data_IF_448176530852
#
_entry.id   IF_448176530852
#
_cell.length_a   1.000
_cell.length_b   1.000
_cell.length_c   1.000
_cell.angle_alpha   90.00
_cell.angle_beta   90.00
_cell.angle_gamma   90.00
#
_symmetry.space_group_name_H-M   'P 1'
#
loop_
_entity.id
_entity.type
_entity.pdbx_description
1 polymer ?
#
# COMPACT_ATOMS: atom_id res chain seq x y z
N UNK A 1 18.51 -38.86 38.01
CA UNK A 1 17.60 -38.08 38.52
C UNK A 1 18.05 -36.64 38.84
N UNK A 2 18.55 -35.88 37.90
CA UNK A 2 19.23 -34.62 38.32
C UNK A 2 17.83 -33.18 38.84
N UNK A 3 18.02 -33.30 40.18
CA UNK A 3 17.03 -32.18 40.80
C UNK A 3 17.36 -30.95 40.13
N UNK A 4 16.67 -30.03 39.21
CA UNK A 4 16.37 -28.72 38.82
C UNK A 4 16.42 -27.84 39.64
N UNK A 5 17.18 -27.27 39.45
CA UNK A 5 17.65 -25.82 40.92
C UNK A 5 16.57 -25.11 40.77
N UNK A 6 15.43 -25.06 41.90
CA UNK A 6 14.46 -24.31 42.07
C UNK A 6 14.31 -22.70 41.66
N UNK A 7 15.57 -22.34 41.95
CA UNK A 7 15.97 -20.16 41.46
C UNK A 7 16.03 -20.30 39.99
N UNK A 8 16.64 -21.28 39.10
CA UNK A 8 16.83 -20.93 37.43
C UNK A 8 15.44 -21.12 37.25
N UNK A 9 14.76 -22.12 37.75
CA UNK A 9 13.02 -22.37 37.15
C UNK A 9 12.38 -21.13 37.45
N UNK A 10 12.06 -20.77 38.71
CA UNK A 10 11.66 -19.24 38.89
C UNK A 10 12.18 -18.17 38.17
N UNK A 11 13.36 -17.93 37.83
CA UNK A 11 13.83 -16.97 37.30
C UNK A 11 13.30 -16.94 35.96
N UNK A 12 13.54 -18.25 34.69
CA UNK A 12 12.44 -18.34 33.38
C UNK A 12 11.71 -18.06 33.71
N UNK A 13 10.49 -19.03 34.77
CA UNK A 13 9.03 -18.08 34.49
C UNK A 13 8.59 -16.98 34.65
N UNK A 14 9.38 -15.76 35.38
CA UNK A 14 9.70 -14.32 35.49
C UNK A 14 9.79 -14.07 34.91
N UNK A 15 10.86 -14.24 33.56
CA UNK A 15 11.17 -13.71 32.67
C UNK A 15 10.52 -14.29 31.18
N UNK A 16 9.23 -15.28 31.36
CA UNK A 16 8.38 -15.57 30.26
C UNK A 16 7.31 -14.69 30.60
N UNK A 17 7.54 -14.24 31.76
CA UNK A 17 5.32 -13.33 32.22
C UNK A 17 6.42 -12.23 31.97
N UNK A 18 7.14 -11.75 32.17
CA UNK A 18 7.57 -9.98 31.62
C UNK A 18 7.74 -9.95 30.29
N UNK A 19 8.06 -11.16 29.44
CA UNK A 19 7.97 -11.36 28.07
C UNK A 19 6.57 -11.15 27.67
N UNK A 20 5.44 -12.39 27.83
CA UNK A 20 4.59 -11.92 27.61
C UNK A 20 3.65 -10.60 28.11
N UNK A 21 3.87 -9.79 28.81
CA UNK A 21 3.19 -8.51 29.75
C UNK A 21 3.76 -7.21 28.68
N UNK A 22 5.09 -7.94 27.85
CA UNK A 22 5.76 -6.77 27.05
C UNK A 22 5.17 -7.10 26.01
N UNK A 23 4.52 -8.41 25.16
CA UNK A 23 3.81 -8.48 23.70
C UNK A 23 2.07 -8.40 24.47
N UNK A 24 1.60 -8.40 25.16
CA UNK A 24 0.34 -7.60 25.77
C UNK A 24 0.04 -6.00 25.70
N UNK A 25 1.07 -5.54 26.18
CA UNK A 25 1.68 -4.11 26.27
C UNK A 25 1.85 -3.20 24.81
N UNK A 26 2.43 -4.12 24.27
CA UNK A 26 2.73 -3.66 22.88
C UNK A 26 1.96 -3.86 21.57
N UNK A 27 0.90 -5.07 21.66
CA UNK A 27 -0.64 -5.22 21.25
C UNK A 27 -1.53 -4.54 21.76
N UNK A 28 -1.42 -3.84 22.24
CA UNK A 28 -2.63 -2.78 23.11
C UNK A 28 -2.44 -1.31 22.90
N UNK A 29 -0.99 -1.43 22.47
CA UNK A 29 -1.14 0.39 21.81
C UNK A 29 -1.48 1.65 23.00
N UNK A 30 -1.10 1.47 24.18
CA UNK A 30 -1.90 2.26 25.17
C UNK A 30 -0.48 3.19 25.39
N UNK A 31 -0.70 4.79 25.16
CA UNK A 31 0.36 6.00 25.36
C UNK A 31 0.25 6.93 26.59
N UNK A 32 0.89 6.88 27.48
CA UNK A 32 0.78 7.62 28.58
C UNK A 32 1.42 9.10 28.32
N UNK A 33 0.34 9.83 28.70
CA UNK A 33 0.12 10.93 27.86
C UNK A 33 1.06 12.34 28.40
N UNK A 34 1.82 12.67 27.17
CA UNK A 34 2.41 13.96 27.46
C UNK A 34 2.61 14.78 26.24
N UNK A 35 1.88 15.76 26.04
CA UNK A 35 1.52 16.24 25.23
C UNK A 35 2.42 17.56 24.69
N UNK A 36 3.12 17.62 23.35
CA UNK A 36 3.94 18.25 22.47
C UNK A 36 3.37 18.59 21.75
N UNK A 37 3.09 20.30 21.20
CA UNK A 37 2.91 20.85 19.85
C UNK A 37 3.79 20.57 18.94
N UNK A 38 2.95 20.15 17.97
CA UNK A 38 4.08 19.69 16.22
C UNK A 38 3.13 20.90 15.73
N UNK A 39 4.68 21.86 14.97
CA UNK A 39 4.16 22.57 13.83
C UNK A 39 3.99 21.85 12.95
N UNK A 40 3.36 22.19 11.74
CA UNK A 40 2.25 21.91 10.81
C UNK A 40 3.86 21.28 9.77
N UNK A 41 3.41 19.78 8.98
CA UNK A 41 4.39 19.69 8.15
C UNK A 41 3.40 18.78 7.14
N UNK A 42 3.25 18.98 5.93
CA UNK A 42 2.13 18.26 5.28
C UNK A 42 2.70 16.75 4.77
N UNK A 43 1.41 15.94 4.05
CA UNK A 43 1.68 14.99 4.48
C UNK A 43 2.21 14.10 2.91
N UNK A 44 3.86 14.10 3.25
CA UNK A 44 4.53 12.77 2.10
C UNK A 44 4.68 11.73 2.27
N UNK A 45 4.68 11.13 1.88
CA UNK A 45 4.80 9.25 1.12
C UNK A 45 6.35 9.06 2.13
N UNK A 46 6.05 8.52 3.13
CA UNK A 46 6.51 8.21 4.20
C UNK A 46 7.01 6.25 3.41
N UNK A 47 9.04 7.10 3.83
CA UNK A 47 9.68 5.64 3.51
C UNK A 47 10.24 5.67 4.84
N UNK A 48 11.20 4.59 5.62
CA UNK A 48 11.45 4.14 6.40
C UNK A 48 13.10 3.84 5.65
N UNK A 49 13.91 4.93 6.43
CA UNK A 49 15.48 4.43 6.27
C UNK A 49 15.74 3.67 7.91
N UNK A 50 16.70 3.07 7.75
CA UNK A 50 17.30 2.24 9.14
C UNK A 50 18.72 2.86 9.03
N UNK A 51 19.29 3.05 10.15
CA UNK A 51 21.00 3.60 10.68
C UNK A 51 21.44 2.97 10.41
N UNK A 52 22.76 3.08 9.69
CA UNK A 52 23.72 2.47 9.02
C UNK A 52 25.01 2.54 10.20
N UNK A 53 25.73 1.88 10.19
CA UNK A 53 26.95 2.11 11.23
C UNK A 53 27.60 3.57 10.27
N UNK A 54 27.92 4.73 11.90
CA UNK A 54 28.71 5.78 11.38
C UNK A 54 27.43 6.84 10.78
N UNK A 55 26.38 6.83 10.74
CA UNK A 55 25.45 7.70 10.66
C UNK A 55 25.09 8.83 11.44
N UNK A 56 24.53 9.50 11.22
CA UNK A 56 24.21 11.36 12.22
C UNK A 56 23.02 11.63 11.52
N UNK A 57 21.87 12.35 11.90
CA UNK A 57 21.09 12.83 11.93
C UNK A 57 20.99 13.72 10.61
N UNK A 58 22.62 14.58 10.83
CA UNK A 58 22.65 15.68 9.73
C UNK A 58 23.25 14.56 8.32
N UNK A 59 23.71 13.79 8.38
CA UNK A 59 24.09 12.66 7.08
C UNK A 59 22.54 12.16 7.02
N UNK A 60 21.68 11.62 7.90
CA UNK A 60 20.65 11.55 7.34
C UNK A 60 19.91 12.06 6.47
N UNK A 61 19.54 13.16 7.12
CA UNK A 61 18.72 14.64 6.33
C UNK A 61 19.54 14.72 4.80
N UNK A 62 20.46 14.67 4.89
CA UNK A 62 21.59 15.04 3.83
C UNK A 62 21.05 13.85 2.48
N UNK A 63 21.21 12.72 3.14
CA UNK A 63 21.02 11.42 2.15
C UNK A 63 19.50 11.19 1.52
N UNK A 64 18.69 11.75 2.50
CA UNK A 64 17.00 11.52 2.14
C UNK A 64 16.64 12.93 1.31
N UNK A 65 17.59 14.19 1.51
CA UNK A 65 17.61 15.17 0.76
C UNK A 65 16.10 15.98 1.36
N UNK A 66 16.05 16.35 2.42
CA UNK A 66 15.21 17.28 3.17
C UNK A 66 16.27 18.02 3.78
N UNK A 67 15.08 19.03 4.74
CA UNK A 67 15.71 19.54 5.61
C UNK A 67 15.61 19.18 7.05
N UNK A 68 16.38 19.78 7.78
CA UNK A 68 16.92 18.95 9.28
C UNK A 68 15.52 19.57 10.45
N UNK A 69 14.74 20.65 9.93
CA UNK A 69 13.50 20.95 10.84
C UNK A 69 12.19 19.89 10.09
N UNK A 70 12.29 19.66 8.67
CA UNK A 70 11.55 18.39 8.10
C UNK A 70 11.60 17.13 8.79
N UNK A 71 12.95 17.15 8.79
CA UNK A 71 13.14 15.67 9.58
C UNK A 71 12.73 15.48 11.23
N UNK A 72 12.90 16.24 11.41
CA UNK A 72 12.42 16.04 13.18
C UNK A 72 10.82 15.98 13.21
N UNK A 73 10.33 17.06 12.58
CA UNK A 73 9.11 16.94 12.15
C UNK A 73 8.15 15.71 12.14
N UNK A 74 8.86 14.96 11.02
CA UNK A 74 8.42 13.69 11.14
C UNK A 74 8.86 12.33 11.61
N UNK A 75 10.13 12.93 12.96
CA UNK A 75 10.78 11.52 13.67
C UNK A 75 10.71 12.41 15.14
N UNK A 76 9.29 12.83 15.51
CA UNK A 76 9.85 13.61 16.61
C UNK A 76 10.26 13.04 17.82
N UNK A 77 10.15 11.96 18.19
CA UNK A 77 11.03 11.11 19.18
C UNK A 77 12.24 10.38 18.91
N UNK A 78 12.71 11.05 17.62
CA UNK A 78 14.13 10.72 17.56
C UNK A 78 15.26 12.10 18.74
N UNK A 79 15.94 10.78 19.09
CA UNK A 79 17.29 11.78 19.63
C UNK A 79 18.40 11.88 18.79
N UNK A 80 18.88 12.27 18.25
CA UNK A 80 20.31 12.67 17.26
C UNK A 80 21.47 11.91 17.91
N UNK A 81 21.80 12.52 19.15
CA UNK A 81 22.58 12.15 20.15
C UNK A 81 23.07 10.58 20.27
N UNK A 82 21.88 9.81 20.16
CA UNK A 82 21.87 8.43 20.69
C UNK A 82 21.17 7.81 19.46
N UNK A 83 21.35 7.94 17.84
CA UNK A 83 21.00 7.11 17.11
C UNK A 83 21.72 5.86 17.09
N UNK A 84 21.51 4.16 16.87
CA UNK A 84 21.84 2.97 16.78
C UNK A 84 21.22 2.85 15.94
N UNK A 85 22.34 1.67 15.40
CA UNK A 85 22.14 1.08 14.10
C UNK A 85 21.10 -0.20 13.86
N UNK A 86 20.02 0.39 12.58
CA UNK A 86 19.07 -0.84 12.99
C UNK A 86 17.47 0.39 13.46
N UNK A 87 17.87 1.20 13.71
CA UNK A 87 16.97 1.92 14.21
C UNK A 87 16.02 2.82 13.15
N UNK A 88 14.73 2.64 13.03
CA UNK A 88 13.74 3.02 12.35
C UNK A 88 13.66 4.63 12.45
N UNK A 89 13.55 5.43 10.91
CA UNK A 89 13.53 6.51 11.33
C UNK A 89 12.93 7.02 9.73
N UNK A 90 11.78 7.85 10.06
CA UNK A 90 10.51 7.82 8.70
C UNK A 90 11.60 9.12 8.17
N UNK A 91 11.12 8.79 6.61
CA UNK A 91 12.22 9.70 5.42
C UNK A 91 10.57 10.24 4.74
N UNK A 92 10.84 11.33 3.83
CA UNK A 92 9.82 11.92 3.22
C UNK A 92 10.49 11.73 1.27
N UNK A 93 9.43 10.99 0.59
CA UNK A 93 9.75 11.09 -0.16
C UNK A 93 9.02 12.50 -1.44
N UNK A 94 9.56 13.22 -1.56
CA UNK A 94 9.53 14.28 -2.11
C UNK A 94 9.16 13.66 -4.12
N UNK A 95 8.10 14.12 -4.23
CA UNK A 95 7.56 13.48 -5.46
C UNK A 95 7.87 12.03 -6.48
N UNK A 96 8.07 11.25 -5.56
CA UNK A 96 8.02 9.63 -6.12
C UNK A 96 6.91 8.25 -4.99
N UNK A 97 6.61 7.83 -6.03
CA UNK A 97 5.60 6.82 -5.77
C UNK A 97 5.08 6.15 -4.60
N UNK A 98 4.23 6.15 -4.50
CA UNK A 98 3.51 5.63 -2.76
C UNK A 98 3.08 4.40 -3.31
N UNK A 99 4.06 3.27 -3.62
CA UNK A 99 3.57 2.01 -3.97
C UNK A 99 3.01 1.14 -2.37
N UNK A 100 2.31 0.51 -2.41
CA UNK A 100 2.10 -0.39 -1.17
C UNK A 100 3.20 -0.81 -0.08
N UNK A 101 3.01 -0.24 1.34
CA UNK A 101 4.22 0.16 1.94
C UNK A 101 4.99 -1.35 2.57
N UNK A 102 4.63 -2.43 1.89
CA UNK A 102 5.21 -4.19 2.35
C UNK A 102 6.13 -4.40 0.87
N UNK A 103 5.65 -3.49 -0.42
CA UNK A 103 7.27 -3.83 -1.30
C UNK A 103 7.99 -3.59 -0.78
N UNK A 104 8.43 -2.28 -0.03
CA UNK A 104 9.40 -1.75 0.01
C UNK A 104 10.26 -2.56 1.20
N UNK A 105 9.28 -2.80 2.00
CA UNK A 105 9.90 -4.23 3.34
C UNK A 105 10.52 -5.41 2.64
N UNK A 106 9.83 -5.69 1.78
CA UNK A 106 10.11 -7.20 1.22
C UNK A 106 11.19 -7.10 0.54
N UNK A 107 11.44 -5.73 -0.37
CA UNK A 107 12.85 -5.71 -1.20
C UNK A 107 13.83 -5.64 -0.13
N UNK A 108 13.95 -4.48 0.77
CA UNK A 108 14.81 -4.25 2.00
C UNK A 108 15.18 -5.78 2.33
N UNK A 109 13.98 -6.15 2.77
CA UNK A 109 14.95 -7.35 3.27
C UNK A 109 15.16 -8.37 2.56
N UNK A 110 14.90 -8.72 1.39
CA UNK A 110 15.51 -9.97 0.46
C UNK A 110 17.16 -9.25 0.04
N UNK A 111 17.40 -7.79 0.54
CA UNK A 111 18.29 -7.15 0.12
C UNK A 111 18.90 -6.47 -0.93
N UNK A 112 17.44 -6.33 -1.69
CA UNK A 112 17.69 -6.12 -3.33
C UNK A 112 17.97 -4.15 -3.57
N UNK A 113 18.37 -3.96 -4.29
CA UNK A 113 18.47 -2.30 -4.65
C UNK A 113 17.60 -2.14 -5.01
N UNK A 114 16.43 -1.44 -4.76
CA UNK A 114 15.43 -0.41 -5.37
C UNK A 114 15.71 1.10 -5.90
N UNK A 115 14.97 0.99 -6.88
CA UNK A 115 14.68 2.25 -7.36
C UNK A 115 12.97 2.70 -7.49
N UNK A 116 12.73 3.84 -7.17
CA UNK A 116 11.04 4.68 -7.73
C UNK A 116 10.86 4.45 -9.35
N UNK A 117 9.60 4.59 -9.98
CA UNK A 117 9.68 5.44 -10.49
C UNK A 117 7.87 6.26 -10.51
N UNK A 118 7.77 7.50 -10.97
CA UNK A 118 7.26 8.21 -11.10
C UNK A 118 5.20 7.57 -11.46
N UNK A 119 4.44 7.59 -10.74
CA UNK A 119 3.06 7.19 -11.07
C UNK A 119 2.32 8.28 -10.38
N UNK A 120 2.44 8.80 -9.69
CA UNK A 120 0.44 9.29 -9.04
C UNK A 120 1.02 11.09 -8.89
N UNK A 121 -0.21 11.53 -9.77
CA UNK A 121 -0.01 13.00 -9.56
C UNK A 121 -0.47 13.74 -8.68
N UNK A 122 -0.15 14.34 -7.64
CA UNK A 122 -0.89 15.29 -6.29
C UNK A 122 -1.86 15.99 -6.62
N UNK A 123 -1.37 17.23 -7.42
CA UNK A 123 -2.60 18.07 -7.95
C UNK A 123 -3.58 17.44 -8.59
N UNK A 124 -3.44 16.67 -9.61
CA UNK A 124 -4.52 16.14 -10.57
C UNK A 124 -5.24 14.68 -10.05
N UNK A 125 -4.45 13.99 -8.59
CA UNK A 125 -4.92 12.97 -8.12
C UNK A 125 -5.00 11.98 -9.14
N UNK A 126 -4.50 11.66 -10.45
CA UNK A 126 -4.40 11.27 -11.72
C UNK A 126 -3.12 10.37 -11.69
N UNK A 127 -3.17 9.78 -12.99
CA UNK A 127 -1.63 9.27 -13.21
C UNK A 127 -1.11 10.46 -13.87
N UNK A 128 0.11 9.97 -13.58
CA UNK A 128 1.19 10.94 -14.04
C UNK A 128 1.98 10.09 -15.08
N UNK A 129 1.49 9.85 -15.99
CA UNK A 129 1.80 8.78 -17.39
C UNK A 129 3.09 9.69 -18.25
N UNK A 130 3.00 10.67 -18.55
CA UNK A 130 4.69 11.29 -18.55
C UNK A 130 5.85 11.35 -18.11
N UNK A 131 5.54 10.90 -16.95
CA UNK A 131 6.69 11.28 -16.02
C UNK A 131 7.66 9.85 -15.55
N UNK A 132 5.79 8.67 -15.95
CA UNK A 132 5.84 7.40 -16.26
C UNK A 132 6.78 6.77 -17.02
N UNK A 133 6.39 7.55 -18.06
CA UNK A 133 7.14 6.61 -19.57
C UNK A 133 8.56 7.29 -19.45
N UNK A 134 8.99 8.64 -19.02
CA UNK A 134 10.18 9.14 -18.58
C UNK A 134 11.19 8.19 -18.33
N UNK A 135 10.61 7.85 -17.26
CA UNK A 135 11.08 7.22 -16.19
C UNK A 135 11.58 6.05 -16.75
N UNK A 136 10.06 4.84 -17.15
CA UNK A 136 10.99 3.41 -18.24
C UNK A 136 12.07 3.97 -19.49
N UNK A 137 11.80 5.05 -20.42
CA UNK A 137 12.73 5.03 -21.36
C UNK A 137 13.96 5.16 -20.10
N UNK A 138 14.20 6.30 -19.57
CA UNK A 138 15.46 6.38 -18.92
C UNK A 138 16.45 5.28 -17.88
N UNK A 139 15.27 4.07 -17.54
CA UNK A 139 15.37 3.00 -16.84
C UNK A 139 16.87 2.10 -17.59
N UNK A 140 17.93 1.88 -16.86
CA UNK A 140 19.12 0.82 -17.55
C UNK A 140 18.17 -0.12 -18.26
N UNK A 141 18.70 -0.97 -19.85
CA UNK A 141 18.04 -1.60 -20.23
C UNK A 141 18.22 -2.96 -19.60
N UNK A 142 16.61 -4.01 -19.63
CA UNK A 142 16.88 -4.90 -18.46
C UNK A 142 16.30 -4.93 -17.32
N UNK A 143 15.82 -3.79 -17.21
CA UNK A 143 15.24 -3.21 -15.30
C UNK A 143 14.26 -4.16 -15.16
N UNK A 144 14.15 -4.71 -14.08
CA UNK A 144 12.94 -5.66 -13.45
C UNK A 144 12.04 -4.00 -13.30
N UNK A 145 10.29 -4.08 -13.01
CA UNK A 145 9.73 -3.56 -12.74
C UNK A 145 8.40 -4.03 -12.39
N UNK A 146 8.61 -3.65 -10.84
CA UNK A 146 6.82 -4.19 -10.16
C UNK A 146 5.56 -3.41 -10.79
N UNK A 147 4.72 -4.28 -11.03
CA UNK A 147 3.53 -2.94 -11.65
C UNK A 147 2.25 -3.92 -11.11
N UNK A 148 1.28 -2.94 -10.51
CA UNK A 148 -0.16 -3.07 -9.64
C UNK A 148 -0.87 -3.34 -11.58
N UNK A 149 -1.38 -4.53 -11.90
CA UNK A 149 -2.05 -4.47 -13.48
C UNK A 149 -3.32 -4.19 -13.46
N UNK A 150 -4.06 -3.57 -12.20
CA UNK A 150 -5.26 -3.25 -11.89
C UNK A 150 -5.58 -2.90 -10.11
N UNK A 151 -6.17 -1.57 -10.03
CA UNK A 151 -6.78 -1.16 -8.04
C UNK A 151 -5.33 -1.07 -7.75
N UNK A 152 -4.92 -0.11 -8.34
CA UNK A 152 -3.41 -0.20 -7.41
C UNK A 152 -3.42 0.60 -6.02
N UNK A 153 -2.74 -0.31 -5.31
CA UNK A 153 -2.77 0.14 -3.74
C UNK A 153 -1.51 0.71 -3.69
N UNK A 154 -1.63 2.15 -3.05
CA UNK A 154 -2.81 3.22 -2.63
C UNK A 154 -3.76 3.80 -3.27
N UNK A 155 -3.39 4.08 -4.55
CA UNK A 155 -4.16 5.72 -4.65
C UNK A 155 -5.15 4.84 -5.59
N UNK A 156 -5.84 4.15 -5.67
CA UNK A 156 -6.79 3.78 -7.05
C UNK A 156 -6.70 4.27 -8.39
N UNK A 157 -5.41 4.67 -8.78
CA UNK A 157 -5.55 4.74 -10.22
C UNK A 157 -4.88 3.82 -11.18
N UNK A 158 -5.47 3.86 -12.16
CA UNK A 158 -4.88 2.65 -13.33
C UNK A 158 -4.36 3.42 -14.11
N UNK A 159 -3.80 2.99 -15.07
CA UNK A 159 -3.70 3.27 -16.62
C UNK A 159 -4.82 2.68 -17.40
N UNK A 160 -5.27 3.64 -18.48
CA UNK A 160 -5.92 2.54 -19.20
C UNK A 160 -5.29 2.00 -20.54
N UNK A 161 -6.33 1.32 -21.20
CA UNK A 161 -5.39 0.01 -21.99
C UNK A 161 -4.53 0.99 -22.92
N UNK A 162 -4.73 2.08 -23.90
CA UNK A 162 -3.52 2.61 -24.63
C UNK A 162 -2.00 3.41 -23.81
N UNK A 163 -2.54 3.80 -22.80
CA UNK A 163 -1.68 3.84 -21.76
C UNK A 163 -0.76 2.68 -21.75
N UNK A 164 -1.60 1.65 -21.11
CA UNK A 164 -0.77 0.06 -20.83
C UNK A 164 -0.45 -0.44 -22.30
N UNK A 165 -0.60 -0.50 -23.36
CA UNK A 165 0.02 -0.36 -24.35
C UNK A 165 1.31 0.47 -25.01
N UNK A 166 1.18 1.36 -24.87
CA UNK A 166 2.77 1.92 -24.94
C UNK A 166 3.63 1.51 -23.52
N UNK A 167 3.22 1.67 -22.71
CA UNK A 167 3.90 1.25 -21.80
C UNK A 167 4.86 0.41 -21.89
N UNK A 168 3.88 -1.42 -22.39
CA UNK A 168 4.55 -2.44 -22.91
C UNK A 168 5.48 -2.31 -24.13
N UNK A 169 5.25 -1.63 -25.14
CA UNK A 169 6.10 -1.07 -26.18
C UNK A 169 6.77 -0.49 -25.62
N UNK A 170 7.48 0.44 -25.08
CA UNK A 170 8.48 0.61 -23.80
C UNK A 170 9.42 -0.31 -23.26
N UNK A 171 8.84 -0.91 -22.70
CA UNK A 171 9.38 -2.36 -21.89
C UNK A 171 9.96 -2.98 -23.14
N UNK A 172 9.66 -3.41 -24.15
CA UNK A 172 10.07 -4.08 -25.30
C UNK A 172 11.33 -3.51 -25.80
N UNK A 173 11.15 -2.15 -26.28
CA UNK A 173 12.42 -1.16 -26.60
C UNK A 173 13.72 -1.70 -25.43
N UNK A 174 13.27 -1.30 -24.45
CA UNK A 174 14.52 -1.54 -23.46
C UNK A 174 14.66 -2.82 -22.55
N UNK A 175 13.95 -3.64 -22.93
CA UNK A 175 13.71 -5.43 -23.09
C UNK A 175 13.96 -5.69 -21.47
N UNK A 176 12.99 -4.29 -20.48
CA UNK A 176 12.79 -4.53 -19.69
C UNK A 176 11.75 -6.10 -18.72
N UNK A 177 11.99 -6.48 -17.63
CA UNK A 177 11.19 -7.58 -17.22
C UNK A 177 10.16 -6.93 -16.82
N UNK A 178 9.16 -7.03 -16.78
CA UNK A 178 7.63 -6.83 -16.14
C UNK A 178 7.06 -7.99 -15.23
N UNK A 179 7.34 -7.13 -13.76
CA UNK A 179 6.12 -8.35 -12.78
C UNK A 179 5.04 -7.66 -12.06
N UNK A 180 3.88 -8.86 -12.26
CA UNK A 180 2.54 -8.15 -12.26
C UNK A 180 2.13 -8.38 -10.42
N UNK A 181 2.23 -7.94 -9.78
CA UNK A 181 1.24 -7.92 -8.62
C UNK A 181 -0.55 -7.67 -8.17
N UNK A 182 -0.64 -8.96 -8.81
CA UNK A 182 -2.17 -8.96 -9.20
C UNK A 182 -3.37 -9.51 -7.65
N UNK A 183 -3.29 -8.62 -6.60
CA UNK A 183 -3.98 -8.52 -5.50
C UNK A 183 -5.35 -8.44 -5.94
N UNK A 184 -5.94 -8.22 -6.75
CA UNK A 184 -7.19 -7.63 -6.53
C UNK A 184 -8.09 -7.85 -8.00
N UNK A 185 -7.71 -8.60 -8.40
CA UNK A 185 -8.61 -9.40 -10.10
C UNK A 185 -9.67 -9.17 -9.93
N UNK A 186 -10.83 -8.52 -10.21
CA UNK A 186 -12.50 -8.31 -10.12
C UNK A 186 -12.86 -7.29 -9.37
N UNK A 187 -12.06 -6.40 -8.61
CA UNK A 187 -12.08 -5.37 -7.85
C UNK A 187 -11.63 -4.00 -8.87
N UNK A 188 -11.57 -3.97 -9.98
CA UNK A 188 -11.16 -2.80 -10.36
C UNK A 188 -12.31 -2.16 -11.00
N UNK A 189 -13.00 -3.36 -12.00
CA UNK A 189 -14.32 -3.42 -13.27
C UNK A 189 -15.18 -3.93 -12.32
N UNK A 190 -14.78 -5.03 -11.64
CA UNK A 190 -16.31 -5.77 -11.39
C UNK A 190 -15.90 -7.07 -12.85
N UNK A 191 -14.69 -7.39 -13.58
CA UNK A 191 -14.76 -8.16 -14.25
C UNK A 191 -13.28 -8.43 -14.50
N UNK A 192 -13.29 -9.94 -14.31
CA UNK A 192 -11.94 -10.74 -13.93
C UNK A 192 -11.03 -10.23 -15.31
N UNK A 193 -11.60 -10.35 -16.45
CA UNK A 193 -10.62 -10.18 -17.69
C UNK A 193 -10.43 -9.09 -18.39
N UNK A 194 -11.37 -7.96 -18.12
CA UNK A 194 -11.06 -6.57 -18.20
C UNK A 194 -10.09 -6.21 -16.94
N UNK A 195 -10.08 -6.56 -15.87
CA UNK A 195 -8.93 -6.53 -14.55
C UNK A 195 -7.38 -7.52 -15.03
N UNK A 196 -7.31 -8.21 -16.25
CA UNK A 196 -6.54 -8.73 -16.41
C UNK A 196 -5.73 -8.01 -17.53
N UNK A 197 -6.42 -7.48 -18.49
CA UNK A 197 -5.59 -6.90 -19.45
C UNK A 197 -4.60 -5.83 -19.94
N UNK A 198 -3.97 -5.81 -18.70
CA UNK A 198 -2.53 -5.29 -18.44
C UNK A 198 -1.48 -6.40 -18.96
N UNK A 199 -1.68 -7.74 -18.10
CA UNK A 199 -1.28 -8.83 -18.22
C UNK A 199 -1.25 -9.42 -19.67
N UNK A 200 -2.77 -9.57 -20.18
CA UNK A 200 -2.64 -9.72 -21.46
C UNK A 200 -1.90 -9.50 -22.38
N UNK A 201 -2.17 -7.77 -22.71
CA UNK A 201 -1.09 -6.96 -23.43
C UNK A 201 0.26 -7.36 -23.15
N UNK A 202 0.87 -7.32 -22.14
CA UNK A 202 2.55 -7.75 -22.56
C UNK A 202 2.51 -9.49 -22.94
N UNK A 203 1.85 -10.06 -22.59
CA UNK A 203 1.95 -11.70 -23.24
C UNK A 203 1.86 -11.66 -24.71
N UNK A 204 1.08 -11.13 -25.17
CA UNK A 204 0.40 -10.68 -26.38
C UNK A 204 1.63 -9.83 -27.25
N UNK A 205 1.98 -8.87 -26.67
CA UNK A 205 3.41 -8.42 -27.31
C UNK A 205 4.46 -9.21 -26.97
N UNK A 206 4.70 -9.90 -26.51
CA UNK A 206 5.76 -11.51 -26.41
C UNK A 206 6.75 -11.61 -25.24
N UNK A 207 6.06 -10.44 -24.07
CA UNK A 207 7.43 -10.37 -23.33
C UNK A 207 7.12 -11.48 -22.16
N UNK A 208 8.74 -11.92 -21.56
CA UNK A 208 8.23 -12.93 -20.74
C UNK A 208 8.21 -12.14 -19.19
N UNK A 209 7.01 -12.54 -18.35
CA UNK A 209 6.78 -11.79 -17.80
C UNK A 209 6.37 -13.13 -16.12
N UNK A 210 6.72 -12.36 -15.22
CA UNK A 210 6.40 -12.66 -13.85
C UNK A 210 4.74 -12.03 -12.95
N UNK A 211 4.21 -13.33 -12.09
CA UNK A 211 2.86 -12.50 -11.62
C UNK A 211 2.79 -12.85 -10.28
N UNK A 212 2.60 -12.41 -9.14
CA UNK A 212 2.00 -12.48 -8.04
C UNK A 212 0.43 -12.19 -7.66
N UNK A 213 0.09 -13.31 -7.78
CA UNK A 213 -1.38 -13.46 -7.47
C UNK A 213 -2.04 -13.72 -6.11
N UNK A 214 -3.11 -13.08 -5.57
CA UNK A 214 -3.47 -12.95 -4.40
C UNK A 214 -4.94 -13.71 -4.49
N UNK A 215 -5.45 -14.41 -3.55
CA UNK A 215 -7.30 -14.94 -3.34
C UNK A 215 -7.83 -13.94 -1.95
N UNK A 216 -6.94 -13.20 -1.38
CA UNK A 216 -6.86 -12.60 -0.09
C UNK A 216 -8.39 -11.82 -0.07
N UNK A 217 -8.61 -11.26 -1.14
CA UNK A 217 -9.38 -9.95 -1.79
C UNK A 217 -10.51 -10.52 -2.13
N UNK A 218 -10.78 -11.33 -3.66
CA UNK A 218 -11.34 -11.74 -4.42
C UNK A 218 -11.77 -12.77 -4.09
N UNK A 219 -11.36 -13.69 -3.26
CA UNK A 219 -12.32 -14.80 -2.68
C UNK A 219 -12.53 -14.94 -1.00
N UNK A 220 -12.04 -13.31 -0.65
CA UNK A 220 -12.18 -13.30 0.74
C UNK A 220 -11.33 -14.45 1.76
N UNK A 221 -10.56 -15.03 1.12
CA UNK A 221 -9.59 -15.71 2.03
C UNK A 221 -8.07 -15.14 2.36
N UNK A 222 -8.53 -13.85 3.35
CA UNK A 222 -7.41 -13.55 3.97
C UNK A 222 -6.10 -13.77 4.61
N UNK A 223 -7.02 -14.61 6.03
CA UNK A 223 -6.68 -15.62 6.73
C UNK A 223 -6.00 -16.27 6.18
N UNK A 224 -6.09 -17.36 4.84
CA UNK A 224 -5.97 -17.92 4.42
C UNK A 224 -4.59 -18.53 3.79
N UNK A 225 -3.98 -17.09 3.69
CA UNK A 225 -2.95 -16.92 3.19
C UNK A 225 -2.40 -17.66 1.40
N UNK A 226 -3.57 -17.32 1.02
CA UNK A 226 -3.80 -18.24 -0.78
C UNK A 226 -3.14 -17.38 -1.60
N UNK A 227 -2.45 -17.39 -2.41
CA UNK A 227 -1.91 -17.03 -3.44
C UNK A 227 -0.95 -17.62 -4.37
N UNK A 228 -0.69 -17.05 -5.81
CA UNK A 228 0.01 -17.75 -6.50
C UNK A 228 1.21 -16.85 -7.26
N UNK A 229 2.42 -17.45 -7.27
CA UNK A 229 3.58 -17.10 -8.07
C UNK A 229 3.66 -17.69 -9.83
N UNK A 230 3.23 -17.17 -10.89
CA UNK A 230 3.53 -17.91 -12.56
C UNK A 230 4.85 -16.61 -12.66
N UNK A 231 5.19 -17.58 -13.46
CA UNK A 231 6.59 -17.15 -14.44
C UNK A 231 6.40 -17.58 -15.44
N UNK A 232 5.54 -16.92 -16.72
CA UNK A 232 5.94 -17.02 -18.15
C UNK A 232 7.33 -17.69 -18.69
N UNK A 233 7.31 -18.66 -19.62
CA UNK A 233 8.85 -19.10 -19.55
C UNK A 233 9.26 -19.35 -20.82
N UNK A 234 9.96 -19.36 -21.84
CA UNK A 234 10.33 -19.08 -23.59
C UNK A 234 10.11 -20.94 -24.23
N UNK A 235 10.48 -21.58 -23.06
CA UNK A 235 10.75 -23.18 -23.24
C UNK A 235 10.69 -24.05 -22.06
N UNK A 236 10.08 -25.31 -22.36
CA UNK A 236 9.93 -26.34 -21.29
C UNK A 236 11.07 -26.50 -20.45
N UNK A 237 12.42 -26.41 -21.17
CA UNK A 237 13.68 -26.17 -20.15
C UNK A 237 13.88 -25.58 -19.00
N UNK A 238 13.39 -23.97 -19.79
CA UNK A 238 13.03 -22.97 -18.72
C UNK A 238 12.66 -23.53 -17.46
N UNK A 239 10.88 -23.65 -17.86
CA UNK A 239 10.29 -24.22 -16.84
C UNK A 239 10.55 -24.98 -15.43
N UNK A 240 11.47 -26.15 -16.20
CA UNK A 240 11.64 -27.14 -15.41
C UNK A 240 13.07 -26.77 -14.36
N UNK A 241 13.70 -25.69 -14.86
CA UNK A 241 14.93 -25.20 -14.33
C UNK A 241 14.14 -23.72 -13.41
N UNK A 242 13.54 -22.85 -14.05
CA UNK A 242 12.83 -21.71 -12.82
C UNK A 242 11.89 -22.98 -11.60
N UNK A 243 11.00 -24.02 -12.01
CA UNK A 243 10.90 -24.26 -11.02
C UNK A 243 11.26 -25.11 -9.86
N UNK A 244 12.43 -25.99 -10.76
CA UNK A 244 13.59 -26.39 -9.24
C UNK A 244 14.20 -25.43 -8.82
N UNK A 245 14.39 -24.37 -9.18
CA UNK A 245 14.74 -23.55 -8.42
C UNK A 245 13.53 -22.79 -6.99
N UNK A 246 12.55 -22.46 -7.52
CA UNK A 246 11.76 -21.99 -6.76
C UNK A 246 11.21 -22.83 -5.58
N UNK A 247 11.64 -24.52 -6.22
CA UNK A 247 11.13 -25.32 -5.00
C UNK A 247 11.93 -25.36 -3.90
N UNK A 248 13.10 -24.83 -4.51
CA UNK A 248 14.69 -25.46 -3.50
C UNK A 248 14.33 -23.95 -2.11
N UNK A 249 14.18 -22.53 -3.16
CA UNK A 249 13.60 -21.63 -2.16
C UNK A 249 12.58 -21.77 -1.24
N UNK A 250 11.15 -22.29 -1.73
CA UNK A 250 10.49 -22.58 -0.91
C UNK A 250 10.61 -23.33 -0.19
N UNK A 251 11.38 -24.62 0.04
CA UNK A 251 11.79 -25.65 0.95
C UNK A 251 12.13 -25.15 2.04
N UNK A 252 13.26 -24.34 1.85
CA UNK A 252 14.33 -24.12 2.65
C UNK A 252 13.27 -22.76 3.85
N UNK A 253 12.35 -22.26 2.69
CA UNK A 253 11.78 -21.47 4.04
C UNK A 253 10.65 -21.25 4.58
N UNK A 254 9.71 -22.46 4.26
CA UNK A 254 8.89 -22.89 4.80
C UNK A 254 7.89 -24.73 4.51
N UNK A 255 9.16 -25.50 3.29
CA UNK A 255 8.80 -26.75 3.36
C UNK A 255 8.03 -26.73 1.95
N UNK A 256 6.72 -26.45 2.31
CA UNK A 256 5.67 -26.99 1.53
C UNK A 256 4.28 -25.87 1.86
N UNK A 257 2.89 -25.26 1.41
CA UNK A 257 2.42 -24.36 1.28
C UNK A 257 1.27 -24.82 2.23
N UNK A 258 0.69 -23.96 2.90
CA UNK A 258 -1.05 -24.78 3.10
C UNK A 258 -1.76 -25.32 2.28
N UNK A 259 -2.61 -26.51 2.60
CA UNK A 259 -3.41 -27.16 1.92
C UNK A 259 -4.81 -26.57 1.66
N UNK A 260 -5.05 -26.27 2.84
CA UNK A 260 -6.97 -26.07 2.86
C UNK A 260 -7.10 -24.55 1.89
N UNK A 261 -6.39 -23.26 2.03
CA UNK A 261 -6.84 -22.49 1.32
C UNK A 261 -6.95 -22.89 -0.27
N UNK A 262 -5.63 -23.97 -0.65
CA UNK A 262 -5.51 -23.82 -1.75
C UNK A 262 -6.71 -24.77 -2.76
N UNK A 263 -7.59 -25.73 -1.52
CA UNK A 263 -8.53 -26.82 -1.65
C UNK A 263 -9.37 -25.92 -2.00
N UNK A 264 -9.58 -24.94 -1.21
CA UNK A 264 -11.50 -24.07 -1.39
C UNK A 264 -11.27 -23.41 -2.76
N UNK A 265 -9.49 -22.53 -3.45
CA UNK A 265 -9.32 -21.94 -4.40
C UNK A 265 -9.88 -23.10 -5.54
N UNK A 266 -9.13 -24.25 -5.23
CA UNK A 266 -9.38 -25.62 -6.65
C UNK A 266 -10.85 -25.73 -6.75
N UNK A 267 -12.00 -25.66 -5.13
CA UNK A 267 -12.90 -26.12 -5.31
C UNK A 267 -14.08 -24.86 -6.21
N UNK A 268 -13.80 -23.65 -6.17
CA UNK A 268 -14.49 -22.75 -6.84
C UNK A 268 -14.27 -22.72 -8.29
N UNK A 269 -13.24 -23.00 -8.24
CA UNK A 269 -12.17 -22.87 -9.99
C UNK A 269 -12.65 -23.67 -11.17
N UNK A 270 -12.51 -25.43 -9.98
CA UNK A 270 -12.95 -26.15 -10.89
C UNK A 270 -14.58 -26.52 -11.52
N UNK A 271 -15.35 -26.33 -10.79
CA UNK A 271 -16.80 -26.29 -10.49
C UNK A 271 -17.53 -25.38 -11.15
N UNK A 272 -17.92 -25.48 -12.29
CA UNK A 272 -18.66 -24.27 -12.90
C UNK A 272 -19.47 -23.04 -12.71
N UNK A 273 -20.41 -24.07 -11.91
CA UNK A 273 -21.75 -23.42 -10.91
C UNK A 273 -21.24 -22.77 -10.22
N UNK A 274 -20.08 -23.27 -9.02
CA UNK A 274 -19.97 -22.13 -7.22
C UNK A 274 -18.76 -21.32 -8.75
N UNK A 275 -17.97 -21.43 -9.61
CA UNK A 275 -17.16 -20.57 -10.31
C UNK A 275 -17.97 -19.21 -10.68
N UNK A 276 -19.56 -19.82 -11.08
CA UNK A 276 -20.21 -18.40 -11.65
C UNK A 276 -21.05 -17.54 -10.82
N UNK A 277 -20.93 -18.20 -9.56
CA UNK A 277 -21.86 -18.05 -8.59
C UNK A 277 -20.61 -16.50 -7.81
N UNK A 278 -18.83 -17.21 -7.50
CA UNK A 278 -18.42 -16.48 -7.39
C UNK A 278 -18.11 -15.22 -7.91
N UNK A 279 -18.03 -15.10 -9.30
CA UNK A 279 -17.91 -13.95 -10.61
C UNK A 279 -18.85 -13.56 -10.20
N UNK A 280 -20.14 -13.75 -9.99
CA UNK A 280 -21.85 -12.66 -9.79
C UNK A 280 -21.56 -12.18 -8.61
N UNK A 281 -21.15 -12.53 -7.29
CA UNK A 281 -20.75 -11.93 -5.52
C UNK A 281 -19.48 -10.97 -6.26
N UNK A 282 -18.81 -11.11 -6.86
CA UNK A 282 -17.04 -10.29 -7.25
C UNK A 282 -18.19 -9.05 -7.77
N UNK A 283 -19.28 -9.18 -8.39
CA UNK A 283 -20.14 -8.11 -9.31
C UNK A 283 -20.61 -7.33 -7.98
N UNK A 284 -21.94 -7.91 -7.39
CA UNK A 284 -22.11 -7.39 -6.46
C UNK A 284 -21.47 -6.62 -5.53
N UNK A 285 -20.40 -7.16 -4.87
CA UNK A 285 -19.57 -6.53 -4.34
C UNK A 285 -18.45 -5.07 -5.17
N UNK A 286 -18.15 -5.14 -6.32
CA UNK A 286 -17.55 -3.65 -6.94
C UNK A 286 -19.00 -3.17 -7.38
N UNK A 287 -20.04 -3.38 -7.92
CA UNK A 287 -21.35 -2.52 -7.78
C UNK A 287 -21.65 -1.42 -6.33
N UNK A 288 -21.53 -2.59 -5.49
CA UNK A 288 -21.59 -1.56 -3.87
C UNK A 288 -20.51 -0.50 -3.89
N UNK A 289 -19.20 -0.98 -4.05
CA UNK A 289 -18.18 -0.07 -3.71
C UNK A 289 -18.45 1.57 -5.34
N UNK A 290 -18.74 1.15 -6.29
CA UNK A 290 -18.95 2.35 -7.21
C UNK A 290 -20.22 3.17 -7.00
N UNK A 291 -21.30 2.49 -5.91
CA UNK A 291 -22.30 2.93 -5.55
C UNK A 291 -21.81 4.00 -4.19
N UNK A 292 -20.82 3.23 -3.59
CA UNK A 292 -20.46 4.32 -2.27
C UNK A 292 -19.49 5.20 -2.49
N UNK A 293 -18.43 5.20 -3.73
CA UNK A 293 -18.06 6.48 -4.69
C UNK A 293 -18.62 7.79 -4.95
N UNK A 294 -19.78 7.06 -5.80
CA UNK A 294 -20.72 8.01 -5.84
C UNK A 294 -21.16 8.73 -4.91
N UNK A 295 -22.33 7.90 -4.07
CA UNK A 295 -22.52 8.78 -3.22
C UNK A 295 -21.48 9.22 -1.84
N UNK A 296 -20.42 9.14 -2.00
CA UNK A 296 -19.40 9.84 -1.03
C UNK A 296 -19.52 11.32 -1.36
N UNK A 297 -19.09 10.85 -2.83
CA UNK A 297 -18.61 12.57 -3.79
C UNK A 297 -19.87 13.31 -3.70
N UNK A 298 -21.05 13.11 -3.80
CA UNK A 298 -22.46 13.92 -4.04
C UNK A 298 -22.67 13.60 -2.90
N UNK A 299 -22.46 13.35 -1.18
CA UNK A 299 -23.11 14.03 -0.36
C UNK A 299 -21.72 15.55 0.38
N UNK A 300 -20.75 15.06 -0.44
CA UNK A 300 -19.38 16.39 -0.15
C UNK A 300 -19.27 17.68 -0.98
N UNK A 301 -20.08 17.39 -2.44
CA UNK A 301 -21.08 18.30 -3.03
C UNK A 301 -22.13 18.92 -2.50
N UNK A 302 -22.43 18.48 -2.02
CA UNK A 302 -24.39 18.78 -1.88
C UNK A 302 -24.08 19.61 -0.24
N UNK A 303 -23.17 19.03 0.66
CA UNK A 303 -22.08 19.63 1.91
C UNK A 303 -21.64 21.10 1.45
N UNK A 304 -21.81 21.23 -0.22
CA UNK A 304 -20.78 22.63 -0.64
C UNK A 304 -19.53 22.86 -0.21
N UNK A 305 -18.54 21.44 -0.18
CA UNK A 305 -17.31 21.18 -0.18
C UNK A 305 -16.43 22.05 -1.02
N UNK A 306 -15.04 23.04 -1.02
CA UNK A 306 -15.00 23.72 -2.08
C UNK A 306 -13.95 23.54 -2.63
N UNK A 307 -13.61 22.02 -2.61
CA UNK A 307 -12.45 20.77 -3.22
C UNK A 307 -13.53 19.86 -4.05
N UNK A 308 -12.20 20.12 -5.22
CA UNK A 308 -12.52 18.75 -6.17
C UNK A 308 -13.05 17.53 -5.59
N UNK A 309 -13.77 16.82 -5.69
CA UNK A 309 -14.00 15.34 -5.51
C UNK A 309 -14.10 14.30 -6.16
N UNK A 310 -13.68 14.86 -7.60
CA UNK A 310 -14.25 14.31 -8.89
C UNK A 310 -13.27 12.58 -8.59
N UNK A 311 -12.05 12.51 -8.93
CA UNK A 311 -11.40 11.63 -8.40
C UNK A 311 -11.52 10.34 -7.20
N UNK A 312 -12.58 10.83 -6.35
CA UNK A 312 -13.58 9.52 -5.72
C UNK A 312 -14.38 8.48 -6.81
N UNK A 313 -14.96 8.88 -7.72
CA UNK A 313 -15.52 8.16 -8.66
C UNK A 313 -14.75 7.61 -9.95
N UNK A 314 -13.11 8.76 -10.20
CA UNK A 314 -12.54 8.36 -11.25
C UNK A 314 -11.30 7.36 -10.83
N UNK A 315 -11.00 6.63 -9.35
CA UNK A 315 -10.60 6.18 -9.00
C UNK A 315 -11.01 4.72 -8.70
N UNK A 316 -10.35 3.43 -8.53
CA UNK A 316 -11.03 2.04 -8.77
C UNK A 316 -10.21 1.48 -8.00
N UNK A 317 -10.92 0.37 -7.29
CA UNK A 317 -10.71 -0.59 -6.33
C UNK A 317 -10.80 -0.63 -4.85
N UNK A 318 -10.82 -0.72 -3.94
CA UNK A 318 -10.97 -1.28 -2.74
C UNK A 318 -10.48 0.43 -1.57
N UNK A 319 -9.94 1.19 -2.26
CA UNK A 319 -9.33 2.34 -1.37
C UNK A 319 -9.85 3.46 -2.15
N UNK A 320 -9.93 4.61 -1.69
CA UNK A 320 -10.28 5.73 -2.53
C UNK A 320 -8.67 6.91 -1.81
N UNK A 321 -7.96 7.40 -2.21
CA UNK A 321 -6.70 8.18 -2.23
C UNK A 321 -7.20 9.36 -1.70
N UNK A 322 -8.13 10.08 -0.67
CA UNK A 322 -9.00 11.00 -0.58
C UNK A 322 -8.09 12.54 -1.25
N UNK A 323 -6.59 12.67 -0.45
CA UNK A 323 -5.77 13.54 -0.57
C UNK A 323 -5.89 14.50 0.88
N UNK A 324 -6.45 14.07 1.82
CA UNK A 324 -6.50 14.60 3.33
C UNK A 324 -5.27 14.39 3.86
N UNK A 325 -4.94 15.79 4.34
CA UNK A 325 -3.68 15.91 5.16
C UNK A 325 -3.53 15.16 6.34
N UNK A 326 -2.23 14.88 6.84
CA UNK A 326 -2.24 13.98 8.26
C UNK A 326 -3.03 14.81 9.49
N UNK A 327 -2.94 16.42 9.67
CA UNK A 327 -3.66 16.62 10.52
C UNK A 327 -5.70 16.44 10.01
N UNK A 328 -5.98 16.41 8.74
CA UNK A 328 -7.34 16.32 8.59
C UNK A 328 -7.90 14.76 9.39
N UNK A 329 -7.18 13.81 8.98
CA UNK A 329 -7.13 12.36 9.57
C UNK A 329 -6.73 12.16 11.00
N UNK A 330 -5.78 12.99 11.58
CA UNK A 330 -5.63 13.40 13.10
C UNK A 330 -6.86 13.88 13.80
N UNK A 331 -7.41 14.89 12.75
CA UNK A 331 -8.28 15.56 13.27
C UNK A 331 -9.67 14.39 13.35
N UNK A 332 -9.61 13.78 12.14
CA UNK A 332 -11.03 12.72 11.61
C UNK A 332 -11.51 11.27 12.90
N UNK A 333 -9.84 10.91 13.06
CA UNK A 333 -9.87 10.56 14.58
C UNK A 333 -10.66 10.41 15.75
N UNK A 334 -9.48 11.63 16.33
CA UNK A 334 -9.61 12.54 17.11
C UNK A 334 -11.17 13.22 17.70
N UNK A 335 -11.78 13.59 16.64
CA UNK A 335 -13.09 14.25 16.61
C UNK A 335 -14.13 14.00 16.80
N UNK A 336 -14.14 12.81 15.39
CA UNK A 336 -15.17 12.09 14.82
C UNK A 336 -14.93 10.31 14.83
N UNK A 337 -14.25 9.75 15.32
CA UNK A 337 -13.50 8.41 15.62
C UNK A 337 -13.77 7.74 14.12
N UNK A 338 -13.12 9.06 13.06
CA UNK A 338 -13.32 7.97 11.91
C UNK A 338 -11.92 7.77 11.62
N UNK A 339 -11.21 6.57 11.57
CA UNK A 339 -9.83 5.92 11.38
C UNK A 339 -9.94 5.63 9.83
N UNK A 340 -8.75 6.53 9.38
CA UNK A 340 -8.01 5.84 7.91
C UNK A 340 -5.97 5.83 8.13
N UNK A 341 -5.65 5.55 7.05
CA UNK A 341 -4.27 5.36 7.27
C UNK A 341 -4.00 6.89 6.78
N UNK A 342 -2.82 7.59 7.87
CA UNK A 342 -2.51 8.67 7.74
C UNK A 342 -2.31 9.67 6.38
N UNK A 343 -1.83 8.68 5.32
CA UNK A 343 -1.49 9.31 3.86
C UNK A 343 -3.00 9.47 3.34
N UNK A 344 -3.89 9.42 4.41
CA UNK A 344 -5.39 9.66 3.73
C UNK A 344 -5.96 8.43 2.39
N UNK A 345 -5.64 7.60 2.45
CA UNK A 345 -6.34 6.28 1.96
C UNK A 345 -7.19 5.92 2.72
N UNK A 346 -8.66 5.76 1.98
CA UNK A 346 -10.10 5.52 2.47
C UNK A 346 -10.08 4.21 2.20
N UNK A 347 -10.27 3.20 2.76
CA UNK A 347 -11.11 1.76 2.76
C UNK A 347 -12.72 1.99 2.30
N UNK A 348 -13.21 2.28 1.11
CA UNK A 348 -14.17 2.02 0.94
C UNK A 348 -15.23 1.18 1.32
N UNK A 349 -14.51 -0.19 1.26
CA UNK A 349 -15.09 -1.79 1.85
C UNK A 349 -15.64 -1.21 3.65
N UNK A 350 -15.40 -0.29 4.58
CA UNK A 350 -15.70 0.13 5.36
C UNK A 350 -17.02 1.02 5.63
N UNK A 351 -17.05 1.49 4.57
CA UNK A 351 -18.00 2.28 4.30
C UNK A 351 -19.70 1.94 3.85
N UNK A 352 -20.71 2.28 4.79
CA UNK A 352 -22.29 2.00 4.26
C UNK A 352 -22.77 3.03 4.11
N UNK A 353 -24.34 2.73 3.76
CA UNK A 353 -25.55 3.59 4.01
C UNK A 353 -25.69 4.43 5.03
N UNK A 354 -25.64 3.63 6.16
CA UNK A 354 -25.79 4.04 7.88
C UNK A 354 -24.54 5.20 8.06
N UNK A 355 -23.66 5.17 7.46
CA UNK A 355 -22.30 5.68 7.91
C UNK A 355 -21.46 6.81 7.10
N UNK A 356 -22.04 6.58 5.68
CA UNK A 356 -21.80 7.50 4.48
C UNK A 356 -21.75 8.95 4.94
N UNK A 357 -23.41 9.72 5.50
CA UNK A 357 -23.28 11.01 5.71
C UNK A 357 -22.67 11.13 6.73
N UNK A 358 -22.61 10.51 7.99
CA UNK A 358 -21.22 10.62 9.16
C UNK A 358 -20.06 10.98 8.75
N UNK A 359 -19.45 10.11 7.52
CA UNK A 359 -17.84 10.44 7.09
C UNK A 359 -18.41 11.98 6.13
N UNK A 360 -19.08 11.91 5.55
CA UNK A 360 -19.32 13.14 4.12
C UNK A 360 -18.99 14.46 5.27
N UNK A 361 -19.76 14.30 6.23
CA UNK A 361 -19.87 15.47 7.56
C UNK A 361 -18.37 15.97 8.16
N UNK A 362 -17.88 14.68 8.40
CA UNK A 362 -16.86 14.73 9.40
C UNK A 362 -15.30 15.24 8.51
N UNK A 363 -15.39 14.59 7.49
CA UNK A 363 -14.83 15.33 5.75
C UNK A 363 -14.87 16.90 5.63
N UNK A 364 -15.84 17.03 5.23
CA UNK A 364 -16.68 18.65 5.05
C UNK A 364 -15.42 19.06 6.21
N UNK A 365 -16.28 19.10 7.44
CA UNK A 365 -16.12 19.76 8.48
C UNK A 365 -14.57 20.05 8.88
N UNK A 366 -13.60 18.99 8.59
CA UNK A 366 -11.79 19.21 8.89
C UNK A 366 -11.39 19.56 7.52
N UNK A 367 -12.24 20.16 6.34
CA UNK A 367 -11.61 20.57 5.49
C UNK A 367 -11.97 21.93 5.25
N UNK A 368 -13.08 22.38 6.01
CA UNK A 368 -13.53 23.72 4.98
C UNK A 368 -13.64 24.49 6.92
N UNK A 369 -13.14 23.59 7.60
CA UNK A 369 -12.94 25.03 9.45
C UNK A 369 -11.65 25.66 9.07
N UNK A 370 -10.67 24.37 7.93
CA UNK A 370 -9.47 25.29 8.27
C UNK A 370 -9.39 26.80 7.61
N UNK A 371 -9.55 26.44 6.89
CA UNK A 371 -9.67 27.61 6.06
C UNK A 371 -10.19 28.90 6.48
N UNK A 372 -11.47 29.15 7.10
CA UNK A 372 -11.60 30.50 8.12
C UNK A 372 -10.69 30.62 8.52
N UNK A 373 -9.89 29.48 9.33
CA UNK A 373 -8.96 30.26 10.46
C UNK A 373 -7.22 30.82 9.91
N UNK A 374 -7.43 30.37 8.69
CA UNK A 374 -6.33 30.58 7.71
C UNK A 374 -6.57 32.05 7.15
N UNK A 375 -7.81 32.29 6.75
CA UNK A 375 -8.52 34.10 6.57
C UNK A 375 -8.66 34.53 7.57
N UNK A 376 -8.99 34.37 8.93
CA UNK A 376 -8.40 35.04 10.54
C UNK A 376 -7.36 35.20 10.54
N UNK A 377 -6.29 34.77 10.27
CA UNK A 377 -5.20 35.39 10.76
C UNK A 377 -4.54 35.72 9.74
N UNK A 378 -4.86 36.04 7.95
CA UNK A 378 -4.39 37.18 7.73
C UNK A 378 -5.49 38.45 7.70
N UNK A 379 -6.26 38.44 8.70
CA UNK A 379 -6.98 39.58 8.79
C UNK A 379 -6.45 40.20 9.82
N UNK A 380 -6.05 39.69 10.83
CA UNK A 380 -5.81 40.31 12.04
C UNK A 380 -3.84 40.71 11.64
N UNK A 381 -3.47 40.72 10.80
CA UNK A 381 -2.28 41.69 10.44
C UNK A 381 -2.15 43.04 9.84
N UNK A 382 -3.25 43.61 9.75
CA UNK A 382 -3.67 44.77 9.31
C UNK A 382 -4.03 46.09 9.78
#
# INVERSE_FOLDING_TARGET
>A
MAKFNNKISMLLNLLLLLSVVLMISTAESRKLGIGFKVKDASLQCLQVYAVEAGDTCSLIVEKINTTFDSFLAINPNINCDSIFVGQWILSLLNNQSCVLHSHHNIWRDAHVPQRTFRYYNRDSKGLNFQALLDDVKNAPDGSFFLLHPCAHNPTGVDPDEDQWREISHQFKVKNHFPFFDMAYQGFASGDLDIDAKAIRIFVEDGHVTGCAQSFAKNMGLYGHRVGCLSVLCSDTKQVVAIKSQLQQIARAMYSSPPVHGVLLVSTILSNPDIKSLWVREIKVMMNRIQRIRAALRDSLEKLGSPFNWEHITKQVGMFCFSGLTPNHVDQLAKEFHVYMTRDGRISLAGVTSGNLSYLANAIHQVTCCNQENLKRSVVSVS
#
